data_IF_890175758505
#
_entry.id   IF_890175758505
#
_cell.length_a   1.000
_cell.length_b   1.000
_cell.length_c   1.000
_cell.angle_alpha   90.00
_cell.angle_beta   90.00
_cell.angle_gamma   90.00
#
_symmetry.space_group_name_H-M   'P 1'
#
loop_
_entity.id
_entity.type
_entity.pdbx_description
1 polymer ?
#
# COMPACT_ATOMS: atom_id res chain seq x y z
N UNK A 1 -19.19 15.65 2.32
CA UNK A 1 -18.07 14.52 2.37
C UNK A 1 -16.91 14.60 2.93
N UNK A 2 -16.07 14.36 3.57
CA UNK A 2 -14.55 14.29 3.45
C UNK A 2 -14.03 13.47 2.26
N UNK A 3 -13.06 13.40 1.40
CA UNK A 3 -12.23 12.93 0.63
C UNK A 3 -11.74 11.44 1.47
N UNK A 4 -11.98 10.55 1.08
CA UNK A 4 -11.28 9.33 1.27
C UNK A 4 -9.92 8.41 0.58
N UNK A 5 -9.24 7.98 1.02
CA UNK A 5 -8.09 7.55 0.07
C UNK A 5 -8.48 5.86 -0.36
N UNK A 6 -8.91 5.70 -1.48
CA UNK A 6 -8.94 4.25 -2.32
C UNK A 6 -7.99 3.42 -2.06
N UNK A 7 -7.09 3.76 -2.88
CA UNK A 7 -5.86 3.23 -2.96
C UNK A 7 -4.60 3.67 -2.27
N UNK A 8 -3.70 3.01 -1.95
CA UNK A 8 -2.06 3.50 -1.52
C UNK A 8 -1.03 2.96 -2.67
N UNK A 9 -0.37 3.83 -2.92
CA UNK A 9 0.93 3.26 -4.33
C UNK A 9 1.70 3.81 -3.29
N UNK A 10 2.85 2.11 -3.33
CA UNK A 10 4.40 2.77 -2.46
C UNK A 10 5.67 2.68 -3.06
N UNK A 11 6.40 3.35 -2.85
CA UNK A 11 8.05 2.72 -3.85
C UNK A 11 8.49 1.63 -2.91
N UNK A 12 8.61 0.61 -2.97
CA UNK A 12 9.14 -0.29 -2.15
C UNK A 12 10.41 -1.15 -3.19
N UNK A 13 11.61 -0.50 -2.81
CA UNK A 13 12.60 -0.81 -3.84
C UNK A 13 13.36 -2.47 -3.20
N UNK A 14 13.57 -3.58 -4.16
CA UNK A 14 13.94 -5.00 -3.97
C UNK A 14 12.68 -5.78 -2.96
N UNK A 15 11.59 -5.20 -2.79
CA UNK A 15 10.46 -6.04 -2.31
C UNK A 15 11.10 -6.02 -0.19
N UNK A 16 11.72 -4.76 -0.11
CA UNK A 16 12.34 -4.78 1.55
C UNK A 16 10.83 -5.14 2.08
N UNK A 17 11.51 -6.11 3.39
CA UNK A 17 10.28 -6.42 4.28
C UNK A 17 9.26 -6.79 3.93
N UNK A 18 8.92 -7.23 2.57
CA UNK A 18 7.66 -8.05 1.73
C UNK A 18 7.69 -9.62 2.48
N UNK A 19 6.98 -9.87 3.19
CA UNK A 19 6.66 -11.53 3.82
C UNK A 19 5.55 -12.02 3.06
N UNK A 20 5.94 -13.13 2.33
CA UNK A 20 5.09 -14.40 1.49
C UNK A 20 4.25 -14.82 2.90
N UNK A 21 2.70 -14.68 2.79
CA UNK A 21 2.15 -15.59 3.89
C UNK A 21 1.38 -16.93 3.37
N UNK A 22 1.42 -17.59 1.95
CA UNK A 22 1.00 -18.43 1.25
C UNK A 22 -0.64 -17.55 0.87
N UNK A 23 -0.97 -18.58 0.14
CA UNK A 23 -2.83 -18.42 -0.40
C UNK A 23 -2.76 -17.15 -1.13
N UNK A 24 -1.55 -17.03 -1.89
CA UNK A 24 -1.61 -15.25 -2.40
C UNK A 24 -1.99 -14.31 -1.59
N UNK A 25 -1.16 -14.43 -0.47
CA UNK A 25 -1.23 -13.22 0.39
C UNK A 25 0.12 -12.35 0.63
N UNK A 26 0.66 -11.70 1.27
CA UNK A 26 1.93 -10.85 2.11
C UNK A 26 1.58 -9.91 3.08
N UNK A 27 2.35 -9.30 3.37
CA UNK A 27 2.58 -8.67 4.20
C UNK A 27 3.25 -7.57 3.28
N UNK A 28 3.11 -5.93 3.37
CA UNK A 28 3.37 -4.86 2.42
C UNK A 28 4.70 -4.25 3.18
N UNK A 29 5.34 -4.75 4.12
CA UNK A 29 6.68 -3.79 4.46
C UNK A 29 5.43 -3.10 6.12
N UNK A 30 6.45 -2.10 6.26
CA UNK A 30 6.29 -1.13 7.11
C UNK A 30 6.12 0.07 6.88
N UNK A 31 5.31 1.30 6.73
CA UNK A 31 4.77 2.25 5.88
C UNK A 31 4.55 3.46 7.03
N UNK A 32 5.04 4.62 7.00
CA UNK A 32 4.50 5.60 7.24
C UNK A 32 3.42 6.41 6.60
N UNK A 33 2.26 5.98 7.29
CA UNK A 33 0.39 6.34 6.89
C UNK A 33 -0.34 6.62 8.21
N UNK A 34 -0.96 7.75 8.06
CA UNK A 34 -2.66 7.74 8.95
C UNK A 34 -3.21 6.54 9.02
N UNK A 35 -3.84 6.20 10.45
CA UNK A 35 -4.58 5.33 10.38
C UNK A 35 -5.81 5.64 9.98
N UNK A 36 -6.37 7.22 9.72
CA UNK A 36 -7.90 7.28 8.81
C UNK A 36 -7.37 6.81 7.47
N UNK A 37 -6.18 6.88 6.75
CA UNK A 37 -5.57 6.72 5.44
C UNK A 37 -5.92 4.86 5.12
N UNK A 38 -5.55 4.18 6.22
CA UNK A 38 -5.27 2.99 6.40
C UNK A 38 -6.65 2.32 6.43
N UNK A 39 -7.54 2.83 7.05
CA UNK A 39 -8.74 2.37 7.32
C UNK A 39 -10.15 2.37 6.13
N UNK A 40 -9.71 3.54 5.27
CA UNK A 40 -10.60 3.75 4.35
C UNK A 40 -9.62 3.56 2.65
N UNK A 41 -8.77 3.07 2.69
CA UNK A 41 -7.90 1.98 1.66
C UNK A 41 -8.04 0.47 1.37
N UNK A 42 -8.63 0.99 -0.14
CA UNK A 42 -9.31 -0.57 -0.70
C UNK A 42 -8.12 -1.57 -0.97
N UNK A 43 -7.16 -1.18 -1.28
CA UNK A 43 -6.14 -1.63 -2.48
C UNK A 43 -4.26 -1.19 -1.79
N UNK A 44 -3.99 -1.77 -2.31
CA UNK A 44 -2.37 -0.80 -2.61
C UNK A 44 -1.20 -1.43 -3.38
N UNK A 45 -0.64 -1.13 -4.07
CA UNK A 45 0.54 -1.69 -5.07
C UNK A 45 1.69 -0.97 -4.69
N UNK A 46 2.71 -1.93 -4.68
CA UNK A 46 4.36 -1.87 -4.62
C UNK A 46 4.82 -1.81 -5.66
N UNK A 47 5.87 -0.49 -5.99
CA UNK A 47 6.86 -0.51 -7.30
C UNK A 47 7.83 -0.49 -7.15
N UNK A 48 8.96 -0.44 -7.54
CA UNK A 48 10.39 -0.26 -7.37
C UNK A 48 10.53 1.29 -7.69
N UNK A 49 10.28 1.79 -8.68
CA UNK A 49 9.76 2.91 -8.93
C UNK A 49 8.68 3.72 -9.28
N UNK A 50 8.34 5.06 -9.58
CA UNK A 50 7.17 5.64 -9.74
C UNK A 50 6.64 5.80 -11.14
N UNK A 51 7.21 5.33 -11.99
CA UNK A 51 7.19 5.32 -13.32
C UNK A 51 7.53 3.88 -14.16
N UNK A 52 7.40 2.75 -13.29
CA UNK A 52 6.84 1.42 -13.23
C UNK A 52 5.67 0.81 -12.95
N UNK A 53 4.98 0.53 -13.66
CA UNK A 53 3.63 -0.47 -13.02
C UNK A 53 4.49 -1.41 -12.03
N UNK A 54 3.42 -1.65 -10.56
CA UNK A 54 3.70 -2.23 -9.72
C UNK A 54 3.95 -3.85 -10.23
N UNK A 55 4.67 -4.35 -9.06
CA UNK A 55 5.25 -5.14 -9.21
C UNK A 55 4.49 -6.22 -7.77
N UNK A 56 3.76 -6.02 -6.97
CA UNK A 56 2.96 -6.42 -6.36
C UNK A 56 1.68 -5.39 -5.86
N UNK A 57 0.49 -6.49 -6.24
CA UNK A 57 -0.54 -5.54 -5.60
C UNK A 57 -1.84 -6.20 -5.29
N UNK A 58 -2.55 -5.78 -4.09
CA UNK A 58 -3.85 -6.50 -3.87
C UNK A 58 -5.12 -5.66 -3.57
N UNK A 59 -5.62 -6.41 -2.66
CA UNK A 59 -6.72 -5.91 -1.86
C UNK A 59 -6.31 -5.93 -0.88
N UNK A 60 -5.99 -5.29 0.51
CA UNK A 60 -6.32 -4.70 1.68
C UNK A 60 -7.28 -5.57 2.35
N UNK A 61 -6.88 -6.48 3.02
CA UNK A 61 -7.60 -7.36 3.89
C UNK A 61 -7.91 -6.83 5.44
N UNK A 62 -6.41 -6.57 5.94
CA UNK A 62 -6.28 -5.51 7.18
C UNK A 62 -5.16 -5.08 7.14
N UNK A 63 -4.97 -4.27 8.59
CA UNK A 63 -3.78 -3.66 8.86
C UNK A 63 -3.36 -3.26 9.63
N UNK A 64 -2.02 -3.20 11.11
CA UNK A 64 -1.49 -3.54 11.89
C UNK A 64 -0.41 -2.57 12.30
N UNK A 65 -0.30 -1.88 12.92
CA UNK A 65 0.82 -1.27 13.76
C UNK A 65 2.27 -1.83 13.77
N UNK A 66 3.16 -1.47 13.55
CA UNK A 66 4.94 -1.94 13.57
C UNK A 66 4.85 -1.70 14.73
N UNK A 67 5.72 -2.75 15.56
CA UNK A 67 5.33 -2.92 16.98
C UNK A 67 7.16 -2.05 17.19
N UNK A 68 7.31 -1.41 16.10
CA UNK A 68 8.94 -0.89 16.12
C UNK A 68 8.56 0.68 16.28
N UNK A 69 9.59 1.62 16.68
CA UNK A 69 9.53 2.38 16.61
C UNK A 69 8.56 3.89 15.01
N UNK A 70 8.23 4.71 15.49
CA UNK A 70 7.80 5.95 14.40
C UNK A 70 6.53 5.42 13.39
N UNK A 71 5.49 4.78 14.61
CA UNK A 71 4.12 4.49 14.15
C UNK A 71 3.68 4.14 12.73
N UNK A 72 4.70 3.22 12.48
CA UNK A 72 4.49 2.95 11.26
C UNK A 72 3.32 1.35 11.08
N UNK A 73 2.53 1.38 9.59
CA UNK A 73 1.53 0.25 9.52
C UNK A 73 2.13 -0.42 8.68
N UNK A 74 1.52 -1.87 8.78
CA UNK A 74 1.91 -2.84 8.27
C UNK A 74 0.28 -3.46 7.58
N UNK A 75 0.11 -3.30 5.81
CA UNK A 75 -0.65 -4.25 5.49
C UNK A 75 -0.72 -5.66 5.33
N UNK A 76 -1.66 -6.30 5.56
CA UNK A 76 -2.05 -7.73 5.05
C UNK A 76 -2.69 -7.65 3.40
N UNK A 77 -2.56 -8.47 2.90
CA UNK A 77 -3.25 -8.10 1.30
C UNK A 77 -3.31 -9.48 0.81
N UNK A 78 -4.44 -9.54 -0.05
CA UNK A 78 -4.75 -10.42 -0.58
C UNK A 78 -4.39 -9.96 -2.31
N UNK A 79 -3.00 -10.73 -3.18
CA UNK A 79 -2.62 -10.40 -4.46
C UNK A 79 -3.79 -10.66 -5.48
N UNK A 80 -3.87 -9.64 -6.32
CA UNK A 80 -4.25 -10.14 -7.83
C UNK A 80 -3.37 -9.83 -8.94
N UNK A 81 -3.39 -10.55 -10.10
CA UNK A 81 -2.34 -10.58 -11.26
C UNK A 81 -2.65 -9.40 -12.16
N UNK A 82 -2.76 -8.51 -11.88
CA UNK A 82 -2.96 -7.40 -12.60
C UNK A 82 -2.03 -6.14 -12.04
N UNK A 83 -1.31 -5.64 -12.69
CA UNK A 83 -0.37 -4.92 -12.64
C UNK A 83 -1.06 -3.50 -12.66
N UNK A 84 -0.64 -2.40 -11.52
CA UNK A 84 -1.29 -1.40 -11.28
C UNK A 84 -0.14 0.41 -11.65
N UNK A 85 -0.50 0.76 -12.60
CA UNK A 85 0.29 2.30 -12.73
C UNK A 85 0.19 2.61 -11.88
N UNK A 86 1.61 3.69 -11.42
CA UNK A 86 1.20 4.52 -10.43
C UNK A 86 -0.17 5.72 -10.29
N UNK A 87 -0.28 5.84 -9.71
CA UNK A 87 -1.87 6.41 -9.41
C UNK A 87 -1.44 7.40 -7.84
N UNK A 88 -1.72 8.53 -7.98
CA UNK A 88 -1.95 9.53 -6.73
C UNK A 88 -0.98 10.79 -7.20
N UNK A 89 -1.66 11.64 -6.00
CA UNK A 89 -0.63 12.56 -5.68
C UNK A 89 -0.09 12.40 -3.87
N UNK A 90 1.09 12.63 -4.15
CA UNK A 90 1.98 12.53 -2.92
C UNK A 90 3.07 12.65 -3.19
N UNK A 91 4.21 13.37 -1.80
CA UNK A 91 5.50 13.59 -1.67
C UNK A 91 6.37 12.44 -1.33
N UNK A 92 7.67 12.21 -2.05
CA UNK A 92 8.51 10.87 -1.41
C UNK A 92 7.78 9.86 -1.88
N UNK A 93 8.01 8.52 -1.12
CA UNK A 93 7.97 7.09 -1.38
C UNK A 93 6.79 6.82 -1.53
N UNK A 94 5.56 7.59 -1.48
CA UNK A 94 3.90 7.43 -1.38
C UNK A 94 3.05 7.96 -2.77
N UNK A 95 1.54 7.35 -2.71
CA UNK A 95 1.10 8.45 -3.93
C UNK A 95 -0.60 7.66 -3.16
N UNK A 96 -1.22 8.99 -3.27
CA UNK A 96 -2.37 8.15 -2.16
C UNK A 96 -3.54 8.45 -4.12
N UNK A 97 -4.32 7.27 -4.26
CA UNK A 97 -5.82 7.46 -5.01
C UNK A 97 -6.48 8.03 -4.03
N UNK A 98 -7.43 8.59 -4.30
CA UNK A 98 -8.62 9.26 -3.31
C UNK A 98 -9.94 9.30 -4.36
N UNK A 99 -10.95 8.94 -3.69
CA UNK A 99 -12.03 9.03 -3.98
C UNK A 99 -12.73 10.52 -5.08
N UNK A 100 -13.62 10.17 -5.91
CA UNK A 100 -14.02 11.34 -6.16
C UNK A 100 -15.27 11.37 -5.69
N UNK A 101 -15.43 13.25 -5.28
CA UNK A 101 -16.72 13.69 -4.41
C UNK A 101 -18.04 13.63 -4.93
#
# INVERSE_FOLDING_TARGET
>A
MARKVLGIHFVCRNGLNIEELGDSRFKSGDWKVSEQAADTALYLALHDQKNSSSYKQGIIESWEHYEGEGGRIIFYVKEFDRPLEWVGDGTGEKGYCWSEN
#
